data_IF_667246101040
#
_entry.id   IF_667246101040
#
_cell.length_a   1.000
_cell.length_b   1.000
_cell.length_c   1.000
_cell.angle_alpha   90.00
_cell.angle_beta   90.00
_cell.angle_gamma   90.00
#
_symmetry.space_group_name_H-M   'P 1'
#
loop_
_entity.id
_entity.type
_entity.pdbx_description
1 polymer ?
#
# COMPACT_ATOMS: atom_id res chain seq x y z
N UNK A 1 -24.90 -21.73 -2.45
CA UNK A 1 -23.61 -22.45 -2.37
C UNK A 1 -22.56 -21.41 -2.06
N UNK A 2 -22.31 -21.30 -1.21
CA UNK A 2 -20.86 -20.56 -0.75
C UNK A 2 -19.25 -20.55 -1.30
N UNK A 3 -19.41 -19.50 -1.89
CA UNK A 3 -18.07 -19.82 -3.01
C UNK A 3 -16.87 -19.33 -2.16
N UNK A 4 -16.30 -20.16 -1.77
CA UNK A 4 -14.85 -20.48 -0.59
C UNK A 4 -13.77 -19.02 -1.86
N UNK A 5 -13.58 -18.29 -1.24
CA UNK A 5 -12.56 -17.46 -2.07
C UNK A 5 -11.35 -18.76 -2.44
N UNK A 6 -10.83 -18.36 -3.61
CA UNK A 6 -9.55 -19.15 -4.04
C UNK A 6 -8.66 -18.65 -2.77
N UNK A 7 -8.15 -19.70 -2.06
CA UNK A 7 -6.71 -19.72 -1.65
C UNK A 7 -5.61 -19.66 -1.40
N UNK A 8 -5.48 -17.97 -2.07
CA UNK A 8 -4.31 -17.85 -2.10
C UNK A 8 -3.12 -18.05 -1.75
N UNK A 9 -2.95 -18.06 -0.47
CA UNK A 9 -2.01 -19.02 0.10
C UNK A 9 -1.47 -20.30 -0.21
N UNK A 10 -2.38 -21.17 -0.52
CA UNK A 10 -2.31 -22.26 -1.23
C UNK A 10 -1.27 -22.28 -2.18
N UNK A 11 -1.96 -21.90 -3.09
CA UNK A 11 -0.82 -21.62 -4.63
C UNK A 11 -0.01 -21.36 -4.51
N UNK A 12 0.01 -19.97 -3.60
CA UNK A 12 1.77 -19.62 -3.20
C UNK A 12 2.63 -20.66 -2.64
N UNK A 13 2.09 -21.00 -1.84
CA UNK A 13 2.60 -22.10 -0.92
C UNK A 13 3.16 -23.52 -1.71
N UNK A 14 1.89 -23.70 -2.74
CA UNK A 14 2.34 -24.79 -4.00
C UNK A 14 3.62 -24.29 -4.60
N UNK A 15 3.60 -22.98 -4.87
CA UNK A 15 4.41 -22.67 -6.17
C UNK A 15 6.32 -22.34 -5.09
N UNK A 16 5.80 -22.20 -4.40
CA UNK A 16 7.20 -22.21 -3.32
C UNK A 16 7.78 -23.70 -3.40
N UNK A 17 7.20 -24.38 -2.92
CA UNK A 17 7.15 -25.68 -3.21
C UNK A 17 7.92 -26.80 -4.58
N UNK A 18 7.50 -26.19 -5.52
CA UNK A 18 8.00 -26.41 -6.66
C UNK A 18 9.37 -25.64 -6.79
N UNK A 19 9.38 -24.42 -6.60
CA UNK A 19 10.79 -24.00 -7.17
C UNK A 19 11.75 -24.49 -6.07
N UNK A 20 11.68 -25.21 -4.56
CA UNK A 20 12.48 -25.74 -3.29
C UNK A 20 12.88 -26.91 -4.62
N UNK A 21 11.88 -27.42 -4.95
CA UNK A 21 12.53 -28.80 -5.80
C UNK A 21 13.47 -28.22 -7.02
N UNK A 22 13.24 -27.32 -7.52
CA UNK A 22 13.71 -27.35 -9.11
C UNK A 22 15.39 -26.63 -8.92
N UNK A 23 15.11 -26.10 -7.41
CA UNK A 23 16.62 -25.50 -6.46
C UNK A 23 17.17 -26.93 -6.43
N UNK A 24 16.88 -27.49 -5.53
CA UNK A 24 17.25 -28.30 -4.90
C UNK A 24 17.81 -29.34 -6.48
N UNK A 25 16.95 -29.60 -7.70
CA UNK A 25 17.67 -30.68 -9.05
C UNK A 25 18.83 -29.64 -9.48
N UNK A 26 18.43 -28.44 -9.60
CA UNK A 26 19.68 -27.58 -10.18
C UNK A 26 20.86 -27.19 -9.21
N UNK A 27 20.83 -28.40 -7.93
CA UNK A 27 22.07 -27.88 -7.18
C UNK A 27 23.07 -28.50 -7.60
N UNK A 28 24.77 -27.00 -7.96
CA UNK A 28 25.67 -27.14 -8.00
C UNK A 28 26.39 -27.32 -9.38
N UNK A 29 26.09 -27.78 -10.60
CA UNK A 29 27.22 -28.17 -11.52
C UNK A 29 26.89 -26.93 -12.90
N UNK A 30 25.48 -26.50 -13.14
CA UNK A 30 25.85 -25.75 -13.97
C UNK A 30 25.89 -24.27 -13.79
N UNK A 31 26.35 -23.95 -12.56
CA UNK A 31 26.31 -22.23 -12.45
C UNK A 31 28.35 -21.77 -12.67
N UNK A 32 29.07 -22.57 -12.52
CA UNK A 32 30.32 -22.87 -12.78
C UNK A 32 31.14 -23.11 -14.28
N UNK A 33 29.93 -22.71 -14.66
CA UNK A 33 30.95 -23.33 -16.50
C UNK A 33 31.23 -21.63 -16.96
N UNK A 34 32.30 -21.71 -17.57
CA UNK A 34 32.74 -20.98 -18.30
C UNK A 34 32.14 -20.42 -19.23
N UNK A 35 31.33 -21.10 -19.82
CA UNK A 35 29.92 -20.67 -21.12
C UNK A 35 29.10 -20.32 -20.62
N UNK A 36 28.36 -20.17 -19.36
CA UNK A 36 27.43 -19.59 -18.39
C UNK A 36 27.95 -17.72 -18.43
N UNK A 37 29.46 -17.86 -18.41
CA UNK A 37 30.10 -16.55 -17.39
C UNK A 37 29.71 -16.08 -19.01
N UNK A 38 30.12 -16.16 -19.85
CA UNK A 38 30.36 -15.83 -21.92
C UNK A 38 28.60 -15.64 -22.43
N UNK A 39 28.15 -16.78 -21.82
CA UNK A 39 26.29 -16.14 -22.36
C UNK A 39 26.24 -15.27 -21.02
N UNK A 40 26.02 -14.74 -20.32
CA UNK A 40 25.90 -13.71 -19.36
C UNK A 40 26.23 -12.68 -19.84
N UNK A 41 27.84 -13.04 -20.25
CA UNK A 41 28.14 -11.12 -21.05
C UNK A 41 27.39 -10.86 -22.20
N UNK A 42 27.02 -11.87 -23.06
CA UNK A 42 26.54 -11.20 -24.79
C UNK A 42 24.78 -10.96 -24.08
N UNK A 43 24.26 -11.65 -22.85
CA UNK A 43 22.49 -11.90 -22.62
C UNK A 43 22.30 -10.91 -21.77
N UNK A 44 23.24 -9.71 -21.57
CA UNK A 44 22.35 -8.29 -20.99
C UNK A 44 21.28 -7.38 -21.72
N UNK A 45 21.78 -7.57 -22.99
CA UNK A 45 20.55 -6.91 -23.96
C UNK A 45 19.26 -8.11 -24.41
N UNK A 46 19.46 -9.31 -24.24
CA UNK A 46 18.75 -10.61 -24.32
C UNK A 46 17.81 -10.76 -23.04
N UNK A 47 18.26 -9.94 -21.65
CA UNK A 47 17.67 -10.44 -20.37
C UNK A 47 16.78 -9.37 -20.43
N UNK A 48 16.46 -8.02 -21.21
CA UNK A 48 15.18 -7.60 -21.04
C UNK A 48 14.16 -7.88 -21.63
N UNK A 49 14.21 -8.59 -23.00
CA UNK A 49 13.38 -9.42 -23.75
C UNK A 49 12.97 -10.66 -23.11
N UNK A 50 13.90 -11.74 -22.63
CA UNK A 50 13.33 -12.77 -21.48
C UNK A 50 12.90 -12.11 -20.48
N UNK A 51 12.71 -11.33 -19.80
CA UNK A 51 12.01 -10.81 -18.61
C UNK A 51 10.95 -10.39 -19.12
N UNK A 52 10.77 -9.56 -20.45
CA UNK A 52 9.01 -9.38 -20.77
C UNK A 52 8.21 -10.54 -21.19
N UNK A 53 9.03 -11.72 -21.84
CA UNK A 53 8.56 -13.05 -21.88
C UNK A 53 7.99 -13.86 -20.99
N UNK A 54 9.16 -13.34 -19.54
CA UNK A 54 9.17 -14.49 -18.86
C UNK A 54 7.74 -13.42 -17.55
N UNK A 55 7.52 -12.08 -17.48
CA UNK A 55 6.42 -11.28 -17.05
C UNK A 55 4.96 -11.49 -18.18
N UNK A 56 5.39 -12.37 -19.07
CA UNK A 56 3.52 -12.09 -20.35
C UNK A 56 2.95 -13.95 -19.94
N UNK A 57 4.40 -14.54 -19.74
CA UNK A 57 3.65 -16.20 -19.33
C UNK A 57 3.29 -15.69 -17.74
N UNK A 58 3.94 -15.48 -17.15
CA UNK A 58 3.03 -15.51 -15.53
C UNK A 58 2.02 -14.56 -15.47
N UNK A 59 1.61 -13.16 -15.93
CA UNK A 59 0.71 -12.90 -15.97
C UNK A 59 -0.31 -13.78 -16.66
N UNK A 60 0.09 -14.55 -17.58
CA UNK A 60 -1.53 -15.79 -18.64
C UNK A 60 -1.06 -16.84 -17.66
N UNK A 61 -0.71 -17.07 -16.74
CA UNK A 61 -0.85 -17.85 -15.23
C UNK A 61 -1.57 -17.85 -14.72
N UNK A 62 -1.35 -16.43 -13.91
CA UNK A 62 -2.15 -15.54 -12.87
C UNK A 62 -3.56 -15.57 -13.91
N UNK A 63 -3.94 -14.87 -14.67
CA UNK A 63 -4.66 -15.12 -15.66
C UNK A 63 -5.88 -15.77 -15.47
N UNK A 64 -5.10 -17.45 -15.83
CA UNK A 64 -5.66 -18.90 -15.92
C UNK A 64 -6.21 -19.45 -14.35
N UNK A 65 -5.19 -18.85 -13.12
CA UNK A 65 -5.88 -19.54 -12.00
C UNK A 65 -6.76 -18.23 -11.54
N UNK A 66 -6.95 -17.06 -11.59
CA UNK A 66 -7.91 -16.41 -12.11
C UNK A 66 -7.73 -15.17 -10.49
N UNK A 67 -6.23 -15.02 -10.93
CA UNK A 67 -5.57 -13.98 -10.12
C UNK A 67 -5.49 -12.73 -10.65
N UNK A 68 -5.21 -12.07 -9.58
CA UNK A 68 -4.97 -10.50 -10.54
C UNK A 68 -3.99 -10.56 -10.52
N UNK A 69 -2.79 -9.84 -11.79
CA UNK A 69 -1.95 -9.63 -12.04
C UNK A 69 -1.30 -8.21 -11.17
N UNK A 70 0.12 -8.15 -11.25
CA UNK A 70 0.79 -6.99 -10.68
C UNK A 70 0.37 -5.69 -10.86
N UNK A 71 -0.22 -5.42 -12.47
CA UNK A 71 -0.72 -3.91 -13.39
C UNK A 71 -1.78 -3.91 -12.66
N UNK A 72 -2.72 -5.07 -12.23
CA UNK A 72 -4.26 -4.81 -11.83
C UNK A 72 -4.17 -4.29 -10.43
N UNK A 73 -3.12 -5.18 -9.74
CA UNK A 73 -2.87 -4.28 -7.87
C UNK A 73 -2.37 -2.87 -8.03
N UNK A 74 -1.85 -2.62 -9.39
CA UNK A 74 -0.91 -0.95 -9.38
C UNK A 74 -2.17 -0.24 -9.60
N UNK A 75 -2.94 -0.61 -10.46
CA UNK A 75 -4.52 0.29 -10.93
C UNK A 75 -5.33 0.71 -9.84
N UNK A 76 -5.63 -1.09 -9.54
CA UNK A 76 -6.38 -0.78 -8.49
C UNK A 76 -6.35 0.20 -6.74
N UNK A 77 -4.91 0.27 -6.45
CA UNK A 77 -3.71 1.38 -5.37
C UNK A 77 -4.10 2.61 -6.35
N UNK A 78 -3.83 2.72 -7.89
CA UNK A 78 -4.26 4.33 -7.91
C UNK A 78 -5.38 4.61 -7.81
N UNK A 79 -6.48 4.01 -8.48
CA UNK A 79 -7.75 4.50 -7.58
C UNK A 79 -8.08 4.47 -6.62
N UNK A 80 -7.52 3.75 -5.77
CA UNK A 80 -8.67 3.52 -4.18
C UNK A 80 -7.18 5.20 -3.70
N UNK A 81 -6.24 5.72 -3.80
CA UNK A 81 -5.49 6.68 -3.45
C UNK A 81 -6.02 7.59 -4.23
N UNK A 82 -7.02 8.09 -5.32
CA UNK A 82 -7.86 8.76 -6.01
C UNK A 82 -9.08 9.50 -5.29
N UNK A 83 -9.41 7.87 -4.19
CA UNK A 83 -10.84 7.89 -3.90
C UNK A 83 -10.21 8.77 -2.63
N UNK A 84 -9.44 8.45 -1.53
CA UNK A 84 -8.91 8.86 -0.25
C UNK A 84 -8.39 10.18 -0.44
N UNK A 85 -8.09 10.77 -1.61
CA UNK A 85 -7.87 12.10 -2.12
C UNK A 85 -9.07 13.22 -2.19
N UNK A 86 -10.73 12.26 -3.03
CA UNK A 86 -11.63 12.95 -2.67
C UNK A 86 -11.93 13.54 -2.07
N UNK A 87 -11.98 12.25 -0.48
CA UNK A 87 -12.79 11.71 0.46
C UNK A 87 -11.92 12.88 1.45
N UNK A 88 -10.85 13.67 1.34
CA UNK A 88 -9.79 14.88 2.35
C UNK A 88 -10.83 15.90 1.70
N UNK A 89 -10.86 15.89 0.52
CA UNK A 89 -11.32 17.44 0.39
C UNK A 89 -12.40 17.20 0.24
N UNK A 90 -13.81 16.40 0.70
CA UNK A 90 -14.78 16.33 1.01
C UNK A 90 -15.16 16.98 2.03
N UNK A 91 -14.31 16.18 3.23
CA UNK A 91 -14.22 16.35 4.57
C UNK A 91 -13.82 17.88 4.56
N UNK A 92 -12.55 18.40 4.27
CA UNK A 92 -12.30 19.64 4.16
C UNK A 92 -13.34 20.92 3.85
N UNK A 93 -14.02 20.50 2.96
CA UNK A 93 -15.06 21.38 2.43
C UNK A 93 -16.39 21.26 3.68
N UNK A 94 -16.60 20.03 3.90
CA UNK A 94 -17.21 19.70 5.22
C UNK A 94 -17.34 20.65 6.64
N UNK A 95 -15.80 20.52 7.35
CA UNK A 95 -14.95 21.27 8.21
C UNK A 95 -15.27 22.73 7.80
N UNK A 96 -15.48 23.43 6.78
CA UNK A 96 -15.55 24.72 6.37
C UNK A 96 -16.92 24.88 6.52
N UNK A 97 -18.17 24.39 5.91
CA UNK A 97 -19.02 24.65 6.38
C UNK A 97 -20.04 24.15 7.70
N UNK A 98 -19.38 23.70 8.52
CA UNK A 98 -19.41 23.65 9.71
C UNK A 98 -19.20 24.76 10.37
N UNK A 99 -20.90 25.52 10.76
CA UNK A 99 -20.96 26.44 11.49
C UNK A 99 -19.49 25.99 12.66
N UNK A 100 -18.20 27.32 12.90
CA UNK A 100 -17.47 27.35 14.04
C UNK A 100 -18.26 26.97 15.03
N UNK A 101 -18.54 26.13 16.07
CA UNK A 101 -18.70 25.73 16.98
C UNK A 101 -18.36 26.81 17.98
N UNK A 102 -18.63 28.04 17.66
CA UNK A 102 -18.41 29.32 18.67
C UNK A 102 -18.30 28.62 19.83
N UNK A 103 -17.60 28.23 20.63
CA UNK A 103 -17.11 28.21 21.72
C UNK A 103 -17.55 29.94 22.06
N UNK A 104 -18.74 29.79 22.94
CA UNK A 104 -19.52 31.44 23.57
C UNK A 104 -18.60 31.36 24.37
N UNK A 105 -17.92 32.54 24.44
CA UNK A 105 -16.92 32.96 25.40
C UNK A 105 -18.04 32.80 26.77
N UNK A 106 -16.94 32.01 27.98
CA UNK A 106 -17.50 32.02 29.20
C UNK A 106 -17.81 33.99 29.75
N UNK A 107 -18.72 33.77 29.98
CA UNK A 107 -19.44 35.15 30.54
C UNK A 107 -18.04 35.57 31.09
N UNK A 108 -17.65 36.90 31.34
CA UNK A 108 -16.37 37.39 31.95
C UNK A 108 -17.43 37.66 33.51
N UNK A 109 -16.87 36.62 34.52
CA UNK A 109 -17.53 37.04 35.84
C UNK A 109 -17.39 38.96 36.41
N UNK A 110 -18.01 39.42 37.15
CA UNK A 110 -18.09 41.03 37.55
C UNK A 110 -16.92 40.82 38.19
N UNK A 111 -15.91 41.87 37.82
CA UNK A 111 -14.88 42.29 38.39
C UNK A 111 -15.02 42.82 39.76
N UNK A 112 -14.68 42.27 40.67
CA UNK A 112 -14.84 42.93 42.02
C UNK A 112 -14.03 44.12 42.12
N UNK A 113 -14.99 44.78 42.14
CA UNK A 113 -14.40 46.38 42.78
C UNK A 113 -14.83 46.90 43.67
N UNK A 114 -14.66 46.03 44.93
CA UNK A 114 -14.84 46.37 45.87
C UNK A 114 -13.67 46.88 46.59
N UNK A 115 -13.39 48.28 46.53
CA UNK A 115 -12.04 48.43 47.35
C UNK A 115 -12.92 48.73 48.84
N UNK A 116 -11.58 48.13 50.25
CA UNK A 116 -11.89 48.19 51.34
C UNK A 116 -12.25 49.44 51.60
N UNK A 117 -14.05 49.54 52.97
CA UNK A 117 -14.00 50.52 53.79
C UNK A 117 -12.56 51.44 53.93
N UNK A 118 -12.31 52.61 53.88
CA UNK A 118 -11.41 53.30 54.80
C UNK A 118 -12.31 53.59 56.02
N UNK A 119 -11.34 52.81 57.40
CA UNK A 119 -11.42 52.81 58.28
C UNK A 119 -11.70 54.65 58.50
N UNK A 120 -12.86 55.20 59.71
CA UNK A 120 -12.68 56.54 59.98
C UNK A 120 -11.53 56.68 60.84
N UNK A 121 -11.02 58.07 60.75
CA UNK A 121 -10.00 58.01 61.70
C UNK A 121 -10.40 58.46 63.24
N UNK A 122 -9.32 58.16 64.35
CA UNK A 122 -10.05 58.62 65.63
C UNK A 122 -8.72 58.63 66.51
#
# INVERSE_FOLDING_TARGET
MSSTPPDYAAFFRSMLGEWEKATNSMGGQTLKSEEFVRMLGGATAATSHAQEAFRGVMERALAAANMPSRAEIEDISARLARIEGALFRMEAKLAELAPAATEKPAPAGPTRNRKPPETPEG
#
